data_IF_375282382605
#
_entry.id   IF_375282382605
#
_cell.length_a   1.000
_cell.length_b   1.000
_cell.length_c   1.000
_cell.angle_alpha   90.00
_cell.angle_beta   90.00
_cell.angle_gamma   90.00
#
_symmetry.space_group_name_H-M   'P 1'
#
loop_
_entity.id
_entity.type
_entity.pdbx_description
1 polymer ?
#
# COMPACT_ATOMS: atom_id res chain seq x y z
N UNK A 1 -8.91 -4.15 24.38
CA UNK A 1 -7.75 -3.32 24.35
C UNK A 1 -8.31 -2.27 23.02
N UNK A 2 -8.16 -1.27 23.04
CA UNK A 2 -8.47 0.41 22.53
C UNK A 2 -7.01 -0.54 21.06
N UNK A 3 -7.78 -0.44 19.66
CA UNK A 3 -6.84 -0.81 18.11
C UNK A 3 -5.52 0.65 18.02
N UNK A 4 -4.81 0.48 18.25
CA UNK A 4 -3.66 1.35 18.37
C UNK A 4 -4.21 1.76 16.48
N UNK A 5 -4.17 3.62 16.46
CA UNK A 5 -4.21 3.80 15.15
C UNK A 5 -3.12 4.35 15.01
N UNK A 6 -2.22 3.55 13.58
CA UNK A 6 -0.81 4.38 13.36
C UNK A 6 -1.28 5.26 11.84
N UNK A 7 -2.70 4.85 11.26
CA UNK A 7 -2.65 6.40 10.26
C UNK A 7 -4.23 6.80 10.72
N UNK A 8 -3.71 8.04 10.85
CA UNK A 8 -5.10 8.95 10.92
C UNK A 8 -5.37 10.05 9.59
N UNK A 9 -6.44 10.15 9.30
CA UNK A 9 -6.67 11.06 7.89
C UNK A 9 -7.95 11.92 8.63
N UNK A 10 -7.79 12.82 8.58
CA UNK A 10 -8.67 14.19 8.81
C UNK A 10 -8.95 15.26 8.18
N UNK A 11 -10.20 15.63 7.34
CA UNK A 11 -10.38 16.69 6.94
C UNK A 11 -9.70 16.32 5.38
N UNK A 12 -9.27 15.46 4.88
CA UNK A 12 -8.60 15.83 3.90
C UNK A 12 -9.56 15.49 2.39
N UNK A 13 -8.83 16.63 1.95
CA UNK A 13 -9.41 17.38 0.38
C UNK A 13 -8.02 17.72 -0.66
N UNK A 14 -8.63 16.42 -1.48
CA UNK A 14 -7.34 16.70 -2.38
C UNK A 14 -8.00 17.27 -3.69
N UNK A 15 -7.26 18.14 -4.19
CA UNK A 15 -7.74 19.07 -5.51
C UNK A 15 -6.26 19.20 -6.75
N UNK A 16 -6.23 19.03 -7.52
CA UNK A 16 -5.70 19.14 -8.78
C UNK A 16 -5.85 20.19 -9.70
N UNK A 17 -5.67 21.47 -10.07
CA UNK A 17 -5.69 22.36 -10.99
C UNK A 17 -7.13 23.20 -10.76
N UNK A 18 -7.44 23.32 -9.55
CA UNK A 18 -8.20 24.07 -9.37
C UNK A 18 -9.61 22.98 -9.44
N UNK A 19 -9.53 21.47 -9.70
CA UNK A 19 -10.69 20.26 -9.54
C UNK A 19 -10.45 19.38 -8.23
N UNK A 20 -11.78 19.12 -7.39
CA UNK A 20 -11.45 18.55 -6.09
C UNK A 20 -11.94 17.12 -7.00
N UNK A 21 -10.71 16.33 -6.14
CA UNK A 21 -10.93 14.50 -6.84
C UNK A 21 -11.35 14.44 -5.58
N UNK A 22 -11.05 14.45 -4.02
CA UNK A 22 -11.48 14.20 -3.15
C UNK A 22 -11.67 15.06 -1.80
N UNK A 23 -13.40 14.85 -1.48
CA UNK A 23 -13.48 16.00 -0.20
C UNK A 23 -13.94 15.35 0.90
N UNK A 24 -13.15 15.75 1.79
CA UNK A 24 -13.89 15.47 3.49
C UNK A 24 -13.54 14.50 3.61
N UNK A 25 -12.57 13.86 3.37
CA UNK A 25 -12.04 12.04 3.43
C UNK A 25 -11.75 12.01 5.09
N UNK A 26 -12.19 11.11 6.29
CA UNK A 26 -12.04 11.04 7.19
C UNK A 26 -12.08 9.60 7.29
N UNK A 27 -10.56 9.16 8.34
CA UNK A 27 -10.47 7.55 8.51
C UNK A 27 -9.50 7.21 9.15
N UNK A 28 -9.30 6.00 9.76
CA UNK A 28 -8.07 5.62 10.78
C UNK A 28 -7.68 4.36 10.07
N UNK A 29 -6.22 4.21 10.18
CA UNK A 29 -6.05 2.37 9.84
C UNK A 29 -5.26 1.93 11.19
N UNK A 30 -5.22 1.01 11.50
CA UNK A 30 -4.96 0.58 12.66
C UNK A 30 -3.61 -0.22 12.61
N UNK A 31 -3.24 -0.45 13.28
CA UNK A 31 -1.61 -1.37 13.47
C UNK A 31 -1.41 -2.86 13.19
N UNK A 32 -1.33 -3.67 12.22
CA UNK A 32 -1.23 -4.74 12.15
C UNK A 32 -2.30 -5.24 11.15
N UNK A 33 -3.48 -4.24 10.89
CA UNK A 33 -4.01 -4.46 10.08
C UNK A 33 -3.82 -4.98 8.63
N UNK A 34 -4.47 -5.62 7.41
CA UNK A 34 -4.31 -5.32 6.38
C UNK A 34 -5.78 -4.09 5.57
N UNK A 35 -4.95 -3.27 5.22
CA UNK A 35 -6.48 -2.05 5.36
C UNK A 35 -6.28 -1.77 3.26
N UNK A 36 -7.32 -2.16 2.82
CA UNK A 36 -7.83 -1.87 1.09
C UNK A 36 -7.89 -0.51 1.01
N UNK A 37 -7.77 0.50 -0.02
CA UNK A 37 -8.95 1.04 -0.58
C UNK A 37 -9.20 1.25 -2.14
N UNK A 38 -10.07 1.17 -2.17
CA UNK A 38 -11.29 0.22 -3.28
C UNK A 38 -11.97 1.57 -3.91
N UNK A 39 -12.32 0.95 -5.07
CA UNK A 39 -13.54 2.19 -5.80
C UNK A 39 -12.96 1.97 -7.29
N UNK A 40 -13.98 2.80 -8.43
CA UNK A 40 -13.87 2.59 -9.48
C UNK A 40 -12.66 3.28 -10.00
N UNK A 41 -12.52 3.34 -11.43
CA UNK A 41 -11.42 4.00 -12.28
C UNK A 41 -11.21 5.59 -11.85
N UNK A 42 -10.76 6.08 -11.67
CA UNK A 42 -10.58 7.61 -11.65
C UNK A 42 -11.55 8.05 -10.43
N UNK A 43 -11.57 7.13 -9.18
CA UNK A 43 -11.72 7.73 -8.21
C UNK A 43 -11.41 8.47 -7.04
N UNK A 44 -9.89 9.12 -7.54
CA UNK A 44 -8.90 8.85 -6.52
C UNK A 44 -8.00 7.94 -5.52
N UNK A 45 -8.08 7.00 -5.97
CA UNK A 45 -7.32 5.76 -5.06
C UNK A 45 -5.99 6.51 -4.61
N UNK A 46 -4.95 6.21 -6.36
CA UNK A 46 -4.09 6.82 -5.96
C UNK A 46 -3.42 7.91 -5.90
N UNK A 47 -4.31 8.94 -6.33
CA UNK A 47 -4.49 9.80 -5.67
C UNK A 47 -3.77 10.33 -4.05
N UNK A 48 -5.35 9.45 -3.63
CA UNK A 48 -5.14 9.40 -1.82
C UNK A 48 -3.32 9.05 -1.72
N UNK A 49 -3.06 7.78 -1.90
CA UNK A 49 -2.16 7.03 -1.67
C UNK A 49 -1.05 8.18 -1.82
N UNK A 50 -0.76 8.59 -2.56
CA UNK A 50 0.35 9.44 -2.97
C UNK A 50 0.26 10.66 -2.06
N UNK A 51 -0.78 11.09 -1.85
CA UNK A 51 -0.62 12.31 -0.42
C UNK A 51 -0.55 11.20 0.63
N UNK A 52 -0.79 10.16 1.31
CA UNK A 52 -0.74 9.86 2.27
C UNK A 52 1.25 9.41 2.59
N UNK A 53 1.61 8.60 1.08
CA UNK A 53 3.45 8.85 1.19
C UNK A 53 3.81 9.98 1.17
N UNK A 54 2.92 11.58 1.47
CA UNK A 54 4.09 12.75 1.25
C UNK A 54 4.64 13.27 -0.09
N UNK A 55 4.15 12.75 -1.08
CA UNK A 55 4.33 13.73 -2.50
C UNK A 55 3.31 14.71 -3.09
N UNK A 56 2.42 14.56 -2.59
CA UNK A 56 1.44 15.94 -3.26
C UNK A 56 0.88 16.17 -1.47
N UNK A 57 0.91 17.43 -1.17
CA UNK A 57 0.23 18.45 -0.07
C UNK A 57 -1.41 18.47 -0.44
N UNK A 58 -1.96 18.37 0.54
CA UNK A 58 -3.35 18.47 0.75
C UNK A 58 -3.92 19.59 0.38
N UNK A 59 -5.02 19.94 -0.15
CA UNK A 59 -5.62 20.93 -0.13
C UNK A 59 -6.66 21.85 0.93
N UNK A 60 -7.09 20.72 1.86
CA UNK A 60 -7.58 20.71 3.32
C UNK A 60 -7.41 19.65 4.14
N UNK A 61 -6.94 19.88 5.52
CA UNK A 61 -7.25 18.80 6.34
C UNK A 61 -5.40 18.04 6.61
N UNK A 62 -5.48 16.92 6.91
CA UNK A 62 -3.71 16.99 7.29
C UNK A 62 -4.00 15.04 7.43
N UNK A 63 -2.76 14.03 7.21
CA UNK A 63 -2.62 13.17 7.14
C UNK A 63 -1.15 12.68 8.52
N UNK A 64 -1.90 11.84 9.26
CA UNK A 64 -0.44 12.02 10.77
C UNK A 64 -0.46 9.98 10.18
N UNK A 65 0.91 10.03 10.05
CA UNK A 65 1.20 8.32 10.22
C UNK A 65 2.48 8.07 11.39
N UNK A 66 1.94 7.33 12.80
CA UNK A 66 2.73 7.20 13.93
C UNK A 66 2.32 8.15 14.59
N UNK A 67 1.82 9.69 14.41
CA UNK A 67 1.47 10.76 15.22
C UNK A 67 2.06 12.01 13.93
N UNK A 68 2.94 11.56 13.51
CA UNK A 68 3.64 12.70 12.47
C UNK A 68 2.79 13.06 11.82
N UNK A 69 2.85 14.54 11.03
CA UNK A 69 1.87 15.44 10.24
C UNK A 69 2.99 14.96 8.68
N UNK A 70 2.43 14.64 8.11
CA UNK A 70 3.74 13.98 6.93
C UNK A 70 3.63 15.28 5.74
N UNK A 71 2.32 16.36 6.47
CA UNK A 71 2.69 17.61 5.32
C UNK A 71 3.32 18.43 6.37
N UNK A 72 3.12 18.76 7.51
CA UNK A 72 3.13 19.61 7.86
C UNK A 72 4.88 19.76 8.20
N UNK A 73 5.32 18.31 8.52
CA UNK A 73 6.97 17.89 8.82
C UNK A 73 8.20 19.00 8.17
N UNK A 74 9.31 19.42 8.68
CA UNK A 74 10.42 19.88 8.32
C UNK A 74 10.90 18.82 7.50
N UNK A 75 12.40 19.12 7.07
CA UNK A 75 13.08 18.58 6.17
C UNK A 75 13.59 17.15 7.15
N UNK A 76 13.66 17.56 8.55
CA UNK A 76 14.32 16.48 8.87
C UNK A 76 13.46 15.28 9.71
N UNK A 77 12.18 15.88 10.12
CA UNK A 77 11.04 15.20 10.64
C UNK A 77 10.85 14.43 9.20
N UNK A 78 10.45 14.33 8.48
CA UNK A 78 10.51 14.56 6.83
C UNK A 78 11.32 13.16 6.50
N UNK A 79 12.34 13.20 6.86
CA UNK A 79 12.96 11.92 6.89
C UNK A 79 13.17 10.79 7.64
N UNK A 80 12.62 10.97 9.00
CA UNK A 80 12.59 9.86 9.99
C UNK A 80 10.74 9.55 9.86
N UNK A 81 9.95 10.77 9.17
CA UNK A 81 8.43 9.89 8.52
C UNK A 81 8.67 8.93 7.00
N UNK A 82 9.85 8.98 6.67
CA UNK A 82 9.79 8.10 5.45
C UNK A 82 11.00 6.54 6.26
N UNK A 83 11.18 6.88 7.09
CA UNK A 83 11.58 5.49 7.83
C UNK A 83 10.99 4.76 8.33
N UNK A 84 9.42 5.30 8.34
CA UNK A 84 8.54 4.75 9.34
C UNK A 84 7.70 3.98 8.18
N UNK A 85 7.37 4.27 6.92
CA UNK A 85 6.82 3.20 6.00
C UNK A 85 7.86 2.80 4.85
N UNK A 86 7.17 2.12 4.17
CA UNK A 86 7.65 1.45 2.54
C UNK A 86 6.69 1.08 1.65
N UNK A 87 7.30 1.62 0.35
CA UNK A 87 6.11 1.47 -0.63
C UNK A 87 6.69 1.27 -1.82
N UNK A 88 5.71 -0.17 -2.68
CA UNK A 88 5.58 -0.38 -3.45
C UNK A 88 4.64 0.36 -4.81
N UNK A 89 4.92 0.59 -5.72
CA UNK A 89 4.22 1.24 -6.76
C UNK A 89 4.20 0.03 -7.90
N UNK A 90 3.01 0.56 -8.56
CA UNK A 90 2.05 -0.88 -9.39
C UNK A 90 3.44 -1.19 -10.41
N UNK A 91 4.20 -0.87 -11.12
CA UNK A 91 5.51 -1.45 -11.91
C UNK A 91 6.66 -2.44 -10.66
N UNK A 92 6.38 -2.69 -9.41
CA UNK A 92 7.35 -2.99 -8.87
C UNK A 92 9.14 -1.50 -8.34
N UNK A 93 8.83 -0.28 -9.67
CA UNK A 93 10.01 0.36 -9.65
C UNK A 93 11.16 -0.08 -9.18
N UNK A 94 11.94 -1.45 -9.53
CA UNK A 94 12.84 -2.23 -9.70
C UNK A 94 13.77 -0.97 -10.52
N UNK A 95 14.98 -0.70 -9.74
CA UNK A 95 15.85 -0.30 -11.06
C UNK A 95 16.57 -1.16 -11.99
N UNK A 96 16.22 -1.33 -12.89
CA UNK A 96 16.39 -2.96 -13.79
C UNK A 96 18.25 -2.98 -14.23
N UNK A 97 18.85 -1.96 -13.91
CA UNK A 97 20.39 -2.05 -14.23
C UNK A 97 20.83 -2.47 -12.80
N UNK A 98 20.37 -2.52 -11.89
CA UNK A 98 20.39 -3.00 -10.59
C UNK A 98 19.97 -4.49 -10.07
N UNK A 99 20.96 -5.42 -9.47
CA UNK A 99 20.60 -6.09 -8.95
C UNK A 99 19.56 -6.44 -7.79
N UNK A 100 19.35 -7.85 -7.17
CA UNK A 100 17.55 -7.53 -6.07
C UNK A 100 18.52 -7.20 -5.29
N UNK A 101 19.60 -7.63 -4.79
CA UNK A 101 20.49 -7.12 -3.90
C UNK A 101 20.58 -5.97 -3.43
N UNK A 102 20.86 -5.50 -4.58
CA UNK A 102 21.42 -3.62 -4.53
C UNK A 102 19.79 -3.00 -4.78
N UNK A 103 19.03 -3.67 -5.18
CA UNK A 103 17.57 -2.94 -5.34
C UNK A 103 17.51 -3.00 -3.31
N UNK A 104 17.07 -3.95 -2.95
CA UNK A 104 16.80 -4.15 -1.50
C UNK A 104 17.76 -3.10 -0.32
N UNK A 105 19.50 -3.21 -1.13
CA UNK A 105 20.33 -2.43 -0.31
C UNK A 105 20.41 -1.02 -0.31
N UNK A 106 19.55 -0.11 -1.43
CA UNK A 106 19.36 0.87 -1.90
C UNK A 106 18.72 1.83 -0.73
N UNK A 107 17.90 1.64 -0.05
CA UNK A 107 17.21 2.12 1.35
C UNK A 107 18.31 2.05 2.25
N UNK A 108 18.81 0.94 2.70
CA UNK A 108 19.63 0.69 3.64
C UNK A 108 20.28 2.02 3.91
N UNK A 109 20.95 2.26 2.13
CA UNK A 109 22.76 2.68 2.25
C UNK A 109 22.48 4.44 2.75
N UNK A 110 21.00 4.37 1.71
CA UNK A 110 20.49 6.23 1.86
C UNK A 110 20.35 6.68 3.43
N UNK A 111 19.84 5.31 4.15
CA UNK A 111 18.56 5.86 5.35
C UNK A 111 19.53 5.42 6.58
N UNK A 112 20.48 4.62 6.27
CA UNK A 112 21.59 4.01 7.47
C UNK A 112 23.08 4.34 7.70
N UNK A 113 23.47 4.41 8.87
CA UNK A 113 24.99 4.57 8.97
C UNK A 113 25.36 3.07 9.15
N UNK A 114 24.46 2.13 9.01
CA UNK A 114 25.43 0.30 8.99
C UNK A 114 26.54 0.33 8.07
N UNK A 115 27.78 -0.22 8.62
CA UNK A 115 28.39 -1.16 7.74
C UNK A 115 27.73 -2.00 6.49
N UNK A 116 28.53 -2.01 5.39
CA UNK A 116 28.34 -2.59 4.24
C UNK A 116 27.73 -4.54 4.30
N UNK A 117 28.42 -4.47 5.69
CA UNK A 117 28.58 -6.26 5.26
C UNK A 117 27.11 -6.58 6.52
N UNK A 118 26.08 -5.48 7.10
CA UNK A 118 25.34 -5.86 7.57
C UNK A 118 24.08 -5.42 6.86
N UNK A 119 24.19 -4.25 5.77
CA UNK A 119 23.35 -4.17 4.86
C UNK A 119 23.33 -5.31 4.16
N UNK A 120 24.40 -5.35 3.41
CA UNK A 120 24.32 -6.89 2.70
C UNK A 120 23.11 -7.77 3.72
N UNK A 121 23.51 -8.61 4.75
CA UNK A 121 22.72 -8.90 5.80
C UNK A 121 21.15 -9.21 5.63
N UNK A 122 21.14 -7.95 5.90
CA UNK A 122 19.81 -7.47 6.04
C UNK A 122 18.91 -7.49 5.22
N UNK A 123 19.45 -6.98 3.66
CA UNK A 123 19.09 -7.62 2.47
C UNK A 123 18.91 -8.75 2.12
N UNK A 124 19.81 -9.61 1.99
CA UNK A 124 19.24 -11.43 1.70
C UNK A 124 18.51 -11.84 2.90
N UNK A 125 18.38 -10.86 3.92
CA UNK A 125 17.57 -11.85 4.69
C UNK A 125 15.57 -11.09 3.84
N UNK A 126 15.30 -9.85 3.73
CA UNK A 126 14.56 -9.59 3.01
C UNK A 126 13.84 -10.56 2.33
N UNK A 127 15.16 -10.64 1.25
CA UNK A 127 14.95 -11.43 -0.26
C UNK A 127 14.20 -12.36 0.31
N UNK A 128 15.20 -13.48 1.33
CA UNK A 128 14.29 -14.71 1.59
C UNK A 128 13.01 -14.42 2.42
N UNK A 129 12.88 -13.83 3.16
CA UNK A 129 11.74 -13.36 3.60
C UNK A 129 9.98 -12.96 2.61
N UNK A 130 10.92 -12.50 1.35
CA UNK A 130 9.83 -12.69 0.20
C UNK A 130 10.14 -14.25 -0.82
N UNK A 131 10.70 -15.41 -0.34
CA UNK A 131 10.70 -16.65 -1.13
C UNK A 131 11.75 -16.29 -2.06
N UNK A 132 12.62 -15.26 -2.03
CA UNK A 132 13.47 -15.05 -2.93
C UNK A 132 15.18 -14.98 -2.62
N UNK A 133 15.21 -15.99 -1.93
CA UNK A 133 16.82 -16.61 -1.27
C UNK A 133 17.56 -17.40 -2.49
N UNK A 134 18.57 -17.17 -2.72
CA UNK A 134 19.41 -17.71 -4.20
C UNK A 134 19.30 -16.44 -5.57
N UNK A 135 18.28 -15.72 -5.89
CA UNK A 135 18.48 -14.59 -6.83
C UNK A 135 19.00 -13.06 -6.45
N UNK A 136 19.44 -13.31 -5.49
CA UNK A 136 20.54 -11.65 -5.01
C UNK A 136 21.46 -11.23 -6.13
N UNK A 137 21.95 -11.67 -7.20
CA UNK A 137 22.67 -11.57 -7.97
C UNK A 137 21.90 -11.42 -9.45
N UNK A 138 20.23 -11.72 -9.04
CA UNK A 138 19.50 -11.04 -10.85
C UNK A 138 19.24 -9.81 -10.76
N UNK A 139 19.11 -9.67 -12.11
CA UNK A 139 18.78 -8.71 -12.54
C UNK A 139 16.80 -8.54 -12.55
N UNK A 140 16.05 -7.38 -12.42
CA UNK A 140 14.74 -7.88 -12.23
C UNK A 140 14.21 -8.03 -13.66
N UNK A 141 15.43 -8.02 -14.70
CA UNK A 141 14.86 -8.11 -16.15
C UNK A 141 14.65 -9.95 -16.65
N UNK A 142 15.62 -10.29 -15.33
CA UNK A 142 15.61 -11.84 -15.46
C UNK A 142 14.02 -12.68 -14.89
N UNK A 143 13.60 -12.11 -13.95
CA UNK A 143 12.44 -12.55 -12.99
C UNK A 143 11.18 -12.69 -13.88
N UNK A 144 10.25 -13.12 -13.27
CA UNK A 144 8.89 -13.38 -13.53
C UNK A 144 8.29 -12.30 -12.81
N UNK A 145 6.86 -11.60 -12.99
CA UNK A 145 6.72 -10.36 -12.56
C UNK A 145 6.12 -10.71 -11.57
N UNK A 146 5.71 -12.33 -11.33
CA UNK A 146 5.47 -12.36 -9.57
C UNK A 146 6.61 -12.11 -8.73
N UNK A 147 7.78 -12.58 -9.29
CA UNK A 147 9.34 -12.22 -8.24
C UNK A 147 9.59 -10.96 -8.01
N UNK A 148 9.44 -9.82 -8.88
CA UNK A 148 9.56 -8.80 -9.55
C UNK A 148 8.98 -8.25 -8.21
N UNK A 149 7.42 -7.96 -8.34
CA UNK A 149 6.66 -7.64 -7.07
C UNK A 149 7.12 -8.04 -5.51
N UNK A 150 7.27 -9.17 -5.43
CA UNK A 150 7.79 -9.73 -4.37
C UNK A 150 9.35 -9.45 -4.07
N UNK A 151 10.19 -8.81 -4.78
CA UNK A 151 11.37 -8.24 -4.89
C UNK A 151 11.35 -6.91 -4.53
N UNK A 152 10.07 -5.97 -4.95
CA UNK A 152 9.74 -4.77 -4.95
C UNK A 152 9.35 -4.58 -2.93
N UNK A 153 8.34 -5.68 -2.75
CA UNK A 153 7.85 -5.74 -0.94
C UNK A 153 9.43 -5.78 -0.36
N UNK A 154 10.52 -6.46 -0.65
CA UNK A 154 11.64 -6.54 0.01
C UNK A 154 12.08 -5.37 -0.15
N UNK A 155 11.90 -4.86 -1.00
CA UNK A 155 13.34 -3.35 -0.97
C UNK A 155 12.13 -2.27 -0.12
N UNK A 156 10.76 -2.15 0.08
CA UNK A 156 9.80 -1.57 0.57
C UNK A 156 9.64 -1.86 2.14
N UNK A 157 10.33 -3.41 2.28
CA UNK A 157 10.61 -3.47 3.84
C UNK A 157 12.03 -3.45 4.35
N UNK A 158 13.08 -2.91 3.90
CA UNK A 158 14.28 -2.72 4.10
C UNK A 158 14.53 -2.44 5.58
N UNK A 159 14.04 -1.32 5.50
CA UNK A 159 14.28 -0.30 6.92
C UNK A 159 13.44 -0.79 7.89
N UNK A 160 13.22 -1.72 7.78
CA UNK A 160 11.29 -2.53 9.06
C UNK A 160 10.42 -1.65 9.23
N UNK A 161 9.99 -0.98 8.39
CA UNK A 161 8.93 -0.02 8.59
C UNK A 161 7.78 -0.75 9.54
N UNK A 162 7.05 0.20 9.76
CA UNK A 162 5.69 -0.05 10.82
C UNK A 162 4.50 -0.05 9.73
N UNK A 163 4.58 0.51 8.48
CA UNK A 163 3.61 0.78 7.34
C UNK A 163 4.18 0.58 5.86
N UNK A 164 3.39 -0.11 5.47
CA UNK A 164 3.91 -0.76 3.99
C UNK A 164 2.34 -0.39 3.06
N UNK A 165 3.32 0.41 2.14
CA UNK A 165 1.91 1.36 0.98
C UNK A 165 2.10 0.27 -0.33
N UNK A 166 1.25 -0.58 -0.91
CA UNK A 166 0.66 -1.19 -2.07
C UNK A 166 -0.01 -0.62 -2.79
N UNK A 167 0.38 0.05 -4.22
CA UNK A 167 -0.57 0.53 -5.05
C UNK A 167 -0.75 -0.90 -5.99
N UNK A 168 -1.70 -1.51 -6.68
CA UNK A 168 -1.92 -2.55 -7.23
C UNK A 168 -1.04 -3.66 -7.60
N UNK A 169 -0.53 -4.68 -6.39
CA UNK A 169 0.32 -5.22 -6.14
C UNK A 169 -0.05 -6.48 -6.69
N UNK A 170 -0.93 -6.83 -7.00
CA UNK A 170 -1.47 -8.07 -8.13
C UNK A 170 -1.72 -8.11 -9.38
N UNK A 171 -1.46 -6.17 -10.12
CA UNK A 171 -2.04 -5.94 -11.70
C UNK A 171 -0.99 -6.56 -12.29
N UNK A 172 -1.82 -7.46 -13.26
CA UNK A 172 -0.98 -7.77 -14.76
C UNK A 172 -0.02 -9.62 -13.86
N UNK A 173 -0.30 -9.71 -12.98
CA UNK A 173 -0.17 -11.18 -12.61
C UNK A 173 -1.62 -12.14 -13.21
N UNK A 174 -0.78 -13.34 -13.34
CA UNK A 174 -2.22 -14.88 -13.48
C UNK A 174 -2.43 -15.26 -12.04
N UNK A 175 -3.80 -15.17 -12.39
CA UNK A 175 -4.63 -16.01 -10.58
C UNK A 175 -3.68 -16.62 -9.79
N UNK A 176 -2.92 -17.40 -10.09
CA UNK A 176 -2.14 -18.55 -8.85
C UNK A 176 -0.81 -17.49 -8.36
N UNK A 177 -0.12 -16.76 -9.18
CA UNK A 177 0.89 -16.24 -8.54
C UNK A 177 0.20 -14.63 -7.94
N UNK A 178 -1.10 -14.47 -8.21
CA UNK A 178 -1.51 -13.29 -7.12
C UNK A 178 -2.17 -14.06 -6.32
N UNK A 179 -2.40 -14.94 -6.26
CA UNK A 179 -2.98 -15.82 -4.75
C UNK A 179 -1.68 -16.29 -3.97
N UNK A 180 -0.63 -16.30 -4.34
CA UNK A 180 0.66 -16.60 -3.91
C UNK A 180 1.54 -15.31 -3.15
N UNK A 181 1.50 -14.16 -3.89
CA UNK A 181 1.51 -12.61 -3.68
C UNK A 181 0.67 -12.30 -2.28
N UNK A 182 -0.50 -12.57 -2.32
CA UNK A 182 -1.79 -12.37 -1.27
C UNK A 182 -1.56 -13.29 -0.11
N UNK A 183 -1.01 -14.65 -0.22
CA UNK A 183 -0.33 -15.52 1.19
C UNK A 183 0.62 -14.89 1.21
N UNK A 184 1.88 -14.61 0.56
CA UNK A 184 2.88 -13.58 1.12
C UNK A 184 2.50 -12.47 2.28
N UNK A 185 1.80 -11.65 1.77
CA UNK A 185 0.78 -9.85 2.42
C UNK A 185 0.73 -10.22 4.06
N UNK A 186 -0.29 -11.88 3.69
CA UNK A 186 -0.89 -12.28 4.95
C UNK A 186 0.16 -12.71 5.69
N UNK A 187 0.95 -13.08 5.60
CA UNK A 187 2.05 -13.59 5.85
C UNK A 187 3.06 -12.75 6.56
N UNK A 188 3.48 -11.94 6.22
CA UNK A 188 4.08 -10.86 6.62
C UNK A 188 3.28 -10.06 7.67
N UNK A 189 2.39 -9.26 7.00
CA UNK A 189 0.74 -8.75 8.38
C UNK A 189 1.20 -9.81 9.35
N UNK A 190 1.11 -10.82 9.60
CA UNK A 190 0.84 -11.64 11.11
C UNK A 190 2.23 -11.67 11.52
N UNK A 191 3.02 -12.36 10.49
CA UNK A 191 4.45 -12.85 11.44
C UNK A 191 5.02 -11.49 11.81
N UNK A 192 5.53 -10.68 11.20
CA UNK A 192 6.24 -9.15 11.43
C UNK A 192 5.09 -7.79 12.12
N UNK A 193 3.96 -8.54 12.38
CA UNK A 193 2.91 -7.29 12.95
C UNK A 193 3.10 -6.17 12.08
N UNK A 194 3.28 -6.26 10.74
CA UNK A 194 3.08 -5.25 9.94
C UNK A 194 1.66 -4.40 9.38
N UNK A 195 1.42 -3.20 9.55
CA UNK A 195 0.69 -2.46 8.76
C UNK A 195 0.77 -2.66 7.28
N UNK A 196 -0.42 -2.70 6.59
CA UNK A 196 -0.54 -2.49 5.28
C UNK A 196 -1.72 -1.83 4.56
N UNK A 197 -1.35 -1.03 3.72
CA UNK A 197 -2.05 0.00 3.21
C UNK A 197 -2.59 -0.65 1.69
N UNK A 198 -3.39 -1.07 1.18
CA UNK A 198 -3.63 -1.15 -0.12
C UNK A 198 -4.47 -1.02 -1.06
N UNK A 199 -3.90 -0.52 -2.16
CA UNK A 199 -4.86 -0.04 -3.19
C UNK A 199 -4.99 -1.24 -4.37
N UNK A 200 -6.50 -1.25 -4.43
CA UNK A 200 -6.32 -2.13 -5.11
C UNK A 200 -8.06 -2.84 -5.72
N UNK A 201 -8.22 -3.26 -6.92
CA UNK A 201 -10.04 -2.78 -7.54
C UNK A 201 -9.34 -5.06 -7.62
N UNK A 202 -8.66 -5.46 -7.33
CA UNK A 202 -9.02 -7.05 -8.01
C UNK A 202 -9.68 -7.82 -6.45
N UNK A 203 -11.07 -7.77 -6.69
CA UNK A 203 -11.72 -8.97 -5.69
C UNK A 203 -11.38 -10.18 -5.29
N UNK A 204 -11.23 -10.67 -5.78
CA UNK A 204 -9.91 -11.86 -5.10
C UNK A 204 -9.33 -12.05 -4.21
N UNK A 205 -8.67 -11.00 -4.62
CA UNK A 205 -7.58 -10.57 -3.53
C UNK A 205 -8.16 -9.82 -2.19
N UNK A 206 -8.80 -9.01 -2.45
CA UNK A 206 -9.89 -7.98 -1.47
C UNK A 206 -10.46 -8.70 -0.39
N UNK A 207 -10.86 -9.86 -1.15
CA UNK A 207 -11.11 -10.92 -0.16
C UNK A 207 -10.75 -11.60 0.49
N UNK A 208 -9.53 -12.43 -0.13
CA UNK A 208 -8.68 -13.46 0.49
C UNK A 208 -7.77 -12.58 1.75
N UNK A 209 -7.68 -11.22 1.45
CA UNK A 209 -6.32 -10.42 2.45
C UNK A 209 -6.69 -9.24 3.33
N UNK A 210 -8.23 -8.69 2.94
CA UNK A 210 -8.51 -7.04 3.60
C UNK A 210 -9.31 -7.87 5.25
N UNK A 211 -8.62 -6.95 5.92
CA UNK A 211 -9.83 -7.09 7.01
C UNK A 211 -10.34 -5.74 7.27
N UNK A 212 -10.10 -5.02 6.56
CA UNK A 212 -11.22 -3.88 6.05
C UNK A 212 -11.19 -3.02 5.35
N UNK A 213 -11.82 -2.38 4.83
CA UNK A 213 -12.26 -1.50 3.85
C UNK A 213 -12.61 -0.11 3.87
N UNK A 214 -12.20 0.45 2.66
CA UNK A 214 -12.94 1.69 2.48
C UNK A 214 -13.11 1.71 0.89
N UNK A 215 -14.37 2.44 0.67
CA UNK A 215 -15.15 2.30 -1.15
C UNK A 215 -14.65 3.97 -1.35
N UNK A 216 -13.85 4.55 -2.45
CA UNK A 216 -13.93 5.81 -2.90
C UNK A 216 -15.22 5.71 -4.32
N UNK A 217 -15.51 6.65 -4.08
CA UNK A 217 -16.57 7.15 -5.72
C UNK A 217 -16.53 8.01 -6.03
N UNK A 218 -16.18 8.75 -6.92
CA UNK A 218 -15.89 9.66 -8.47
C UNK A 218 -17.36 10.69 -8.67
N UNK A 219 -17.85 9.91 -7.80
CA UNK A 219 -19.29 11.24 -8.09
C UNK A 219 -19.77 11.96 -7.01
N UNK A 220 -19.47 11.04 -5.90
CA UNK A 220 -19.60 11.73 -4.21
C UNK A 220 -17.93 12.20 -4.05
N UNK A 221 -17.10 11.87 -4.50
CA UNK A 221 -15.59 12.46 -4.40
C UNK A 221 -15.35 12.34 -2.91
N UNK A 222 -15.65 11.03 -2.14
CA UNK A 222 -15.20 10.69 -0.87
C UNK A 222 -15.70 9.06 -0.82
N UNK A 223 -15.53 8.73 0.42
CA UNK A 223 -16.03 7.33 1.00
C UNK A 223 -17.37 7.00 1.11
N UNK A 224 -18.02 6.41 0.24
CA UNK A 224 -18.92 5.78 0.04
C UNK A 224 -19.63 4.39 1.09
N UNK A 225 -18.33 3.83 1.35
CA UNK A 225 -18.77 2.55 2.48
C UNK A 225 -17.63 2.50 2.75
N UNK A 226 -17.20 2.07 4.39
CA UNK A 226 -16.36 1.04 4.98
C UNK A 226 -16.33 0.35 5.90
N UNK A 227 -15.55 -0.95 6.00
CA UNK A 227 -16.29 -1.97 7.11
C UNK A 227 -15.20 -3.20 6.30
N UNK A 228 -15.96 -4.57 6.53
CA UNK A 228 -15.16 -5.70 6.34
C UNK A 228 -16.04 -6.15 4.59
N UNK A 229 -14.91 -6.33 4.12
CA UNK A 229 -15.70 -6.77 2.75
C UNK A 229 -16.88 -7.56 2.55
N UNK A 230 -16.64 -8.83 3.30
CA UNK A 230 -18.01 -9.71 3.63
C UNK A 230 -19.46 -8.56 4.16
N UNK A 231 -18.88 -8.15 4.89
CA UNK A 231 -20.24 -7.28 5.51
C UNK A 231 -20.38 -6.51 4.79
N UNK A 232 -19.67 -5.88 3.56
CA UNK A 232 -20.03 -4.94 2.95
C UNK A 232 -21.28 -5.42 1.78
N UNK A 233 -20.73 -6.15 1.11
CA UNK A 233 -20.76 -7.51 0.04
C UNK A 233 -22.48 -7.75 0.61
N UNK A 234 -23.08 -7.53 1.39
CA UNK A 234 -23.91 -8.29 2.51
C UNK A 234 -25.15 -7.38 3.04
N UNK A 235 -24.38 -6.74 3.61
CA UNK A 235 -25.14 -5.42 4.03
C UNK A 235 -25.17 -4.21 4.07
N UNK A 236 -24.66 -3.36 2.87
CA UNK A 236 -24.29 -2.17 2.46
C UNK A 236 -25.88 -1.78 1.99
N UNK A 237 -26.20 -0.95 2.05
CA UNK A 237 -27.62 0.00 1.52
C UNK A 237 -27.12 0.40 0.42
N UNK A 238 -26.06 0.83 0.16
CA UNK A 238 -25.64 1.72 -0.89
C UNK A 238 -25.75 0.06 -2.23
N UNK A 239 -26.62 0.61 -3.19
CA UNK A 239 -26.50 -0.42 -4.09
C UNK A 239 -25.68 -0.84 -5.00
N UNK A 240 -24.53 0.46 -5.38
CA UNK A 240 -23.04 0.40 -5.89
C UNK A 240 -22.07 -0.20 -5.38
N UNK A 241 -22.45 -0.13 -3.48
CA UNK A 241 -21.72 -0.90 -3.44
C UNK A 241 -21.75 -2.31 -3.25
N UNK A 242 -23.07 -2.83 -3.37
CA UNK A 242 -23.40 -4.29 -3.23
C UNK A 242 -23.39 -4.87 -4.82
N UNK A 243 -22.81 -4.30 -5.86
CA UNK A 243 -23.33 -4.34 -7.32
C UNK A 243 -21.54 -4.60 -7.69
N UNK A 244 -20.51 -3.22 -7.07
CA UNK A 244 -18.82 -3.64 -7.11
C UNK A 244 -18.65 -5.12 -6.64
N UNK A 245 -19.27 -5.73 -5.57
CA UNK A 245 -18.42 -6.37 -4.46
C UNK A 245 -18.98 -8.04 -5.44
N UNK A 246 -20.61 -7.69 -5.90
CA UNK A 246 -20.98 -8.88 -6.80
C UNK A 246 -20.48 -8.94 -7.73
N UNK A 247 -19.88 -7.95 -8.58
CA UNK A 247 -19.42 -8.16 -9.86
C UNK A 247 -20.38 -8.21 -10.82
N UNK A 248 -21.50 -7.71 -10.23
CA UNK A 248 -22.72 -7.34 -11.15
C UNK A 248 -22.65 -6.36 -12.58
N UNK A 249 -22.85 -6.81 -13.22
CA UNK A 249 -23.46 -5.47 -14.45
C UNK A 249 -23.80 -4.29 -14.29
N UNK A 250 -23.86 -3.01 -14.46
CA UNK A 250 -25.07 -1.77 -14.26
C UNK A 250 -25.94 -2.12 -15.66
N UNK A 251 -26.93 -2.34 -15.27
CA UNK A 251 -28.29 -2.52 -16.08
C UNK A 251 -28.64 -1.51 -16.86
N UNK A 252 -28.33 0.06 -16.27
CA UNK A 252 -28.60 1.33 -16.72
C UNK A 252 -27.53 1.78 -17.62
N UNK A 253 -27.97 2.02 -18.79
CA UNK A 253 -26.80 2.80 -19.79
C UNK A 253 -27.35 3.91 -19.82
#
# INVERSE_FOLDING_TARGET
MARETIIHVEDFTAAYEGSVILSEVNFDVYAGEVFVILGGSGCGKSTLLKHMIGLYKPARGRILIDGADVVAADRQERMDILRKFGVMYQSGALFGSMTLLDNVRLPLEEFTDLPPEAIRLIALMKLKQVGLAGFDNHLPSALSGGMQKRAAIARAMALDPRVLFLDEPSAGLDPITSAELDELIVSLARNLKMTFVIVSHELASIFAIADRVIMLDKKVKGIVAAGKPRELRETSDNPWVRQFFSRQASLDG
#
